data_IF_333293942859
#
_entry.id   IF_333293942859
#
_cell.length_a   1.000
_cell.length_b   1.000
_cell.length_c   1.000
_cell.angle_alpha   90.00
_cell.angle_beta   90.00
_cell.angle_gamma   90.00
#
_symmetry.space_group_name_H-M   'P 1'
#
loop_
_entity.id
_entity.type
_entity.pdbx_description
1 polymer ?
#
# COMPACT_ATOMS: atom_id res chain seq x y z
N UNK A 1 -18.77 20.85 -19.33
CA UNK A 1 -18.29 19.87 -18.41
C UNK A 1 -17.24 20.02 -17.86
N UNK A 2 -17.64 19.46 -16.49
CA UNK A 2 -16.89 19.41 -15.67
C UNK A 2 -15.82 17.89 -15.12
N UNK A 3 -14.39 18.25 -15.26
CA UNK A 3 -13.32 17.35 -15.42
C UNK A 3 -13.55 16.68 -13.86
N UNK A 4 -13.17 15.38 -13.99
CA UNK A 4 -13.82 14.40 -13.23
C UNK A 4 -11.84 14.75 -12.12
N UNK A 5 -12.84 15.09 -11.44
CA UNK A 5 -11.82 15.12 -9.60
C UNK A 5 -10.93 14.04 -9.40
N UNK A 6 -9.71 14.09 -9.92
CA UNK A 6 -8.97 12.67 -10.02
C UNK A 6 -8.17 13.08 -8.64
N UNK A 7 -8.77 13.59 -7.41
CA UNK A 7 -7.70 13.38 -6.92
C UNK A 7 -8.72 13.43 -5.25
N UNK A 8 -9.45 12.05 -4.82
CA UNK A 8 -9.83 12.05 -3.79
C UNK A 8 -9.17 11.97 -2.45
N UNK A 9 -9.71 12.37 -1.24
CA UNK A 9 -8.90 12.57 -0.40
C UNK A 9 -8.14 11.05 -0.18
N UNK A 10 -7.71 11.13 -0.03
CA UNK A 10 -6.42 10.09 0.07
C UNK A 10 -6.60 9.78 1.70
N UNK A 11 -7.15 9.01 2.32
CA UNK A 11 -6.99 8.64 3.71
C UNK A 11 -5.86 8.22 4.15
N UNK A 12 -4.69 8.45 4.18
CA UNK A 12 -3.71 7.83 4.57
C UNK A 12 -3.51 7.46 6.28
N UNK A 13 -4.38 6.06 6.49
CA UNK A 13 -4.62 5.82 7.39
C UNK A 13 -3.41 5.36 9.05
N UNK A 14 -1.83 5.38 8.13
CA UNK A 14 -0.95 5.47 8.54
C UNK A 14 0.23 5.13 7.67
N UNK A 15 0.88 5.95 7.37
CA UNK A 15 2.14 6.24 6.57
C UNK A 15 3.72 6.07 7.49
N UNK A 16 4.95 5.34 7.26
CA UNK A 16 6.22 5.48 8.46
C UNK A 16 6.76 6.46 7.68
N UNK A 17 7.01 7.74 8.75
CA UNK A 17 7.92 8.84 8.32
C UNK A 17 9.69 8.27 8.49
N UNK A 18 9.97 7.11 8.17
CA UNK A 18 11.09 6.65 7.81
C UNK A 18 10.68 6.14 6.56
N UNK A 19 9.55 5.88 5.72
CA UNK A 19 9.73 5.72 4.31
C UNK A 19 9.22 6.55 3.55
N UNK A 20 8.88 7.14 3.74
CA UNK A 20 8.19 8.90 3.46
C UNK A 20 8.14 9.72 3.93
N UNK A 21 9.71 10.23 4.09
CA UNK A 21 9.53 11.11 5.11
C UNK A 21 9.01 12.73 4.56
N UNK A 22 8.37 13.62 5.56
CA UNK A 22 7.70 14.97 5.16
C UNK A 22 9.14 15.80 4.89
N UNK A 23 8.91 16.43 3.71
CA UNK A 23 9.66 17.28 3.37
C UNK A 23 9.25 18.41 3.98
N UNK A 24 9.76 19.32 5.29
CA UNK A 24 9.66 20.25 5.80
C UNK A 24 10.27 21.16 4.43
N UNK A 25 8.93 21.83 4.38
CA UNK A 25 9.16 23.27 3.30
C UNK A 25 10.41 24.04 3.77
N UNK A 26 11.41 24.11 5.00
CA UNK A 26 12.09 25.41 5.67
C UNK A 26 13.09 24.68 6.53
N UNK A 27 13.66 23.61 5.07
CA UNK A 27 15.52 23.32 5.46
C UNK A 27 16.12 23.41 4.35
N UNK A 28 16.22 24.94 4.18
CA UNK A 28 16.86 25.74 2.58
C UNK A 28 18.24 25.78 3.62
N UNK A 29 18.72 26.13 4.98
CA UNK A 29 20.03 26.33 5.55
C UNK A 29 20.57 25.34 6.63
N UNK A 30 19.87 23.77 6.46
CA UNK A 30 20.34 23.10 7.31
C UNK A 30 20.43 21.63 6.73
N UNK A 31 21.57 21.30 6.24
CA UNK A 31 22.48 20.09 5.32
C UNK A 31 21.69 19.04 6.34
N UNK A 32 20.57 18.70 7.18
CA UNK A 32 20.67 17.54 7.38
C UNK A 32 19.85 16.61 6.23
N UNK A 33 20.29 16.60 5.55
CA UNK A 33 20.29 15.35 4.37
C UNK A 33 19.37 13.88 5.57
N UNK A 34 18.13 14.51 5.46
CA UNK A 34 17.31 12.79 5.93
C UNK A 34 18.04 11.75 4.60
N UNK A 35 18.68 10.98 4.93
CA UNK A 35 19.10 10.21 4.04
C UNK A 35 17.87 9.18 3.97
N UNK A 36 17.66 8.40 2.80
CA UNK A 36 16.67 8.04 2.50
C UNK A 36 16.60 6.67 2.76
N UNK A 37 16.14 5.77 4.18
CA UNK A 37 16.95 4.09 4.38
C UNK A 37 17.26 3.57 2.99
N UNK A 38 16.09 4.10 1.71
CA UNK A 38 16.50 3.28 0.70
C UNK A 38 16.32 3.78 -0.58
N UNK A 39 17.24 3.33 -1.25
CA UNK A 39 17.46 3.39 -2.95
C UNK A 39 16.75 4.05 -4.11
N UNK A 40 15.86 2.82 -3.56
CA UNK A 40 14.69 2.32 -4.73
C UNK A 40 13.49 1.94 -3.85
N UNK A 41 12.05 2.70 -4.03
CA UNK A 41 10.73 1.72 -3.28
C UNK A 41 10.00 1.44 -4.14
N UNK A 42 9.14 0.31 -4.55
CA UNK A 42 8.33 -0.45 -5.46
C UNK A 42 7.03 -0.43 -4.39
N UNK A 43 5.88 0.44 -5.37
CA UNK A 43 4.80 0.56 -4.50
C UNK A 43 3.88 -0.65 -5.65
N UNK A 44 3.20 -1.59 -4.77
CA UNK A 44 2.85 -2.83 -4.91
C UNK A 44 1.03 -2.20 -4.86
N UNK A 45 0.02 -2.60 -5.57
CA UNK A 45 -1.01 -2.61 -6.04
C UNK A 45 -1.58 -4.28 -5.03
N UNK A 46 -2.47 -4.28 -3.88
CA UNK A 46 -2.39 -5.65 -3.55
C UNK A 46 -4.09 -5.53 -3.08
N UNK A 47 -4.69 -6.16 -3.40
CA UNK A 47 -6.25 -6.79 -2.94
C UNK A 47 -6.34 -6.43 -1.23
N UNK A 48 -6.94 -6.38 -0.48
CA UNK A 48 -6.86 -5.81 0.48
C UNK A 48 -7.03 -7.37 1.67
N UNK A 49 -7.35 -8.48 1.26
CA UNK A 49 -7.43 -9.87 1.58
C UNK A 49 -6.10 -10.58 0.70
N UNK A 50 -5.46 -10.23 0.28
CA UNK A 50 -4.54 -10.89 -0.46
C UNK A 50 -2.99 -10.69 0.53
N UNK A 51 -3.28 -11.16 2.28
CA UNK A 51 -2.14 -11.18 3.06
C UNK A 51 -1.02 -12.10 2.61
N UNK A 52 -1.45 -13.12 2.42
CA UNK A 52 -0.23 -13.91 1.73
C UNK A 52 0.59 -13.60 0.51
N UNK A 53 0.19 -12.92 -0.34
CA UNK A 53 0.83 -12.58 -1.13
C UNK A 53 1.73 -11.47 -0.69
N UNK A 54 1.14 -10.59 -0.25
CA UNK A 54 2.03 -9.43 0.84
C UNK A 54 3.38 -10.57 1.36
N UNK A 55 2.90 -11.50 1.74
CA UNK A 55 4.20 -12.03 2.76
C UNK A 55 5.23 -12.38 1.92
N UNK A 56 4.78 -13.00 0.97
CA UNK A 56 5.70 -13.52 -0.01
C UNK A 56 6.60 -12.42 -0.87
N UNK A 57 5.91 -11.28 -0.93
CA UNK A 57 6.61 -10.21 -1.65
C UNK A 57 7.59 -9.70 -0.47
N UNK A 58 7.31 -9.34 0.72
CA UNK A 58 8.06 -9.40 1.76
C UNK A 58 9.17 -10.33 2.00
N UNK A 59 9.18 -11.43 2.20
CA UNK A 59 10.67 -12.62 1.99
C UNK A 59 10.98 -12.54 0.56
N UNK A 60 11.10 -11.85 -0.56
CA UNK A 60 11.26 -11.77 -1.66
C UNK A 60 11.91 -11.14 -1.25
N UNK A 61 11.54 -9.55 -1.41
CA UNK A 61 12.53 -8.49 -1.32
C UNK A 61 13.66 -7.71 -0.33
N UNK A 62 13.12 -8.50 0.64
CA UNK A 62 14.19 -8.91 1.89
C UNK A 62 15.66 -9.64 1.85
N UNK A 63 14.82 -10.84 1.34
CA UNK A 63 16.24 -11.80 0.31
C UNK A 63 16.82 -11.33 -0.52
N UNK A 64 16.46 -10.09 -1.68
CA UNK A 64 16.88 -9.47 -2.50
C UNK A 64 18.02 -8.82 -2.25
N UNK A 65 17.77 -7.85 -0.81
CA UNK A 65 18.30 -6.85 -0.27
C UNK A 65 19.56 -7.48 0.35
N UNK A 66 19.42 -8.39 0.94
CA UNK A 66 20.25 -9.58 1.67
C UNK A 66 21.73 -9.75 0.77
N UNK A 67 21.02 -10.26 -0.33
CA UNK A 67 22.21 -10.58 -1.66
C UNK A 67 22.56 -9.57 -2.04
N UNK A 68 22.00 -8.41 -2.45
CA UNK A 68 22.72 -7.22 -2.62
C UNK A 68 23.80 -6.28 -1.65
N UNK A 69 23.38 -6.53 -0.68
CA UNK A 69 24.47 -6.04 0.48
C UNK A 69 26.12 -6.51 0.03
N UNK A 70 25.98 -7.72 -0.34
CA UNK A 70 27.07 -8.36 -0.69
C UNK A 70 27.50 -7.78 -2.18
N UNK A 71 26.91 -7.56 -2.86
CA UNK A 71 27.12 -7.16 -4.37
C UNK A 71 28.09 -5.77 -4.76
N UNK A 72 28.83 -5.96 -5.81
CA UNK A 72 29.41 -4.81 -6.34
C UNK A 72 28.73 -3.21 -6.25
N UNK A 73 27.71 -3.15 -6.29
CA UNK A 73 26.69 -1.97 -6.07
C UNK A 73 25.27 -2.12 -5.33
N UNK A 74 25.43 -2.37 -3.89
CA UNK A 74 24.28 -2.17 -3.05
C UNK A 74 22.95 -1.46 -2.91
N UNK A 75 21.99 -1.99 -3.28
CA UNK A 75 20.79 -1.25 -3.31
C UNK A 75 19.75 -1.74 -1.94
N UNK A 76 19.77 -0.64 -1.35
CA UNK A 76 18.12 -0.91 -0.85
C UNK A 76 16.97 -0.49 -1.06
N UNK A 77 16.21 -1.78 -1.31
CA UNK A 77 14.86 -1.60 -1.90
C UNK A 77 13.73 -1.74 -0.43
N UNK A 78 13.20 -0.81 -0.50
CA UNK A 78 11.96 -0.76 0.12
C UNK A 78 10.73 -0.88 -0.55
N UNK A 79 9.80 -1.35 -0.15
CA UNK A 79 8.36 -2.07 -0.56
C UNK A 79 7.30 -1.54 0.16
N UNK A 80 6.26 -1.05 -0.81
CA UNK A 80 4.51 0.01 0.15
C UNK A 80 3.87 -1.33 -0.56
N UNK A 81 2.84 -1.23 -0.03
CA UNK A 81 1.90 -2.21 -0.14
C UNK A 81 0.75 -0.97 -0.44
N UNK A 82 -0.11 -0.76 -1.48
CA UNK A 82 -1.63 -0.10 -1.47
C UNK A 82 -2.44 -1.06 -1.97
N UNK A 83 -3.31 -0.75 -1.25
CA UNK A 83 -4.22 -1.98 -0.65
C UNK A 83 -5.65 -1.02 -0.15
N UNK A 84 -6.46 -1.38 -0.75
CA UNK A 84 -8.39 -0.49 -0.64
C UNK A 84 -8.42 -0.81 0.56
N UNK A 85 -9.48 0.25 1.17
CA UNK A 85 -10.50 0.23 2.16
C UNK A 85 -10.74 -1.20 2.74
N UNK A 86 -11.31 -1.65 3.62
CA UNK A 86 -11.87 -3.21 3.39
C UNK A 86 -13.41 -2.73 3.90
N UNK A 87 -14.73 -3.51 3.13
CA UNK A 87 -15.88 -2.81 2.58
C UNK A 87 -16.82 -3.87 2.89
N UNK A 88 -18.03 -3.66 3.52
CA UNK A 88 -18.92 -4.49 4.35
C UNK A 88 -19.33 -5.38 3.47
N UNK A 89 -19.45 -4.65 1.99
CA UNK A 89 -20.90 -4.50 1.20
C UNK A 89 -20.54 -3.84 -0.16
N UNK A 90 -20.96 -4.92 -1.20
CA UNK A 90 -21.32 -4.07 -2.53
C UNK A 90 -21.01 -4.93 -3.61
N UNK A 91 -21.77 -5.99 -3.76
CA UNK A 91 -21.82 -6.71 -5.66
C UNK A 91 -21.17 -6.38 -6.64
N UNK A 92 -19.20 -6.52 -5.98
CA UNK A 92 -18.26 -6.20 -6.91
C UNK A 92 -18.40 -4.59 -7.64
N UNK A 93 -19.40 -4.19 -7.09
CA UNK A 93 -19.67 -2.14 -7.66
C UNK A 93 -19.44 -1.40 -6.41
N UNK A 94 -18.86 -0.39 -7.16
CA UNK A 94 -18.28 1.30 -5.78
C UNK A 94 -18.62 2.03 -7.23
N UNK A 95 -19.13 2.66 -6.07
CA UNK A 95 -19.00 4.52 -6.93
C UNK A 95 -17.84 5.04 -6.85
N UNK A 96 -17.01 5.68 -7.54
CA UNK A 96 -16.22 6.45 -7.88
C UNK A 96 -16.25 7.70 -8.59
N UNK A 97 -16.43 8.80 -8.07
CA UNK A 97 -16.28 10.00 -8.90
C UNK A 97 -17.62 10.38 -9.41
N UNK A 98 -18.63 10.28 -8.90
CA UNK A 98 -20.46 9.89 -9.96
C UNK A 98 -20.13 8.88 -10.39
N UNK A 99 -19.44 7.84 -10.98
CA UNK A 99 -19.26 6.70 -11.52
C UNK A 99 -19.89 5.23 -10.86
N UNK A 100 -20.28 4.11 -11.25
CA UNK A 100 -20.72 3.18 -10.84
C UNK A 100 -19.75 2.24 -11.50
N UNK A 101 -18.37 1.86 -10.98
CA UNK A 101 -17.36 0.44 -11.62
C UNK A 101 -17.62 -0.37 -11.06
N UNK A 102 -17.99 -1.63 -11.67
CA UNK A 102 -18.00 -2.95 -11.38
C UNK A 102 -16.91 -3.86 -11.63
N UNK A 103 -16.18 -4.79 -10.94
CA UNK A 103 -15.25 -5.12 -11.04
C UNK A 103 -15.76 -6.51 -11.49
N UNK A 104 -15.44 -6.67 -13.34
CA UNK A 104 -15.57 -7.95 -13.73
C UNK A 104 -14.99 -9.49 -13.22
N UNK A 105 -15.21 -10.31 -13.67
CA UNK A 105 -14.42 -11.55 -13.69
C UNK A 105 -13.83 -12.67 -12.60
N UNK A 106 -12.52 -12.32 -12.34
CA UNK A 106 -12.30 -12.93 -11.18
C UNK A 106 -12.44 -11.82 -9.84
N UNK A 107 -12.02 -10.51 -10.13
CA UNK A 107 -12.01 -10.13 -8.78
C UNK A 107 -13.15 -9.61 -8.42
N UNK A 108 -14.23 -9.54 -9.30
CA UNK A 108 -15.58 -9.47 -8.70
C UNK A 108 -15.73 -10.92 -8.15
N UNK A 109 -15.51 -12.18 -8.49
CA UNK A 109 -15.70 -13.62 -7.63
C UNK A 109 -15.39 -13.36 -6.70
N UNK A 110 -13.93 -12.76 -6.51
CA UNK A 110 -13.32 -12.48 -5.05
C UNK A 110 -13.61 -12.22 -4.18
N UNK A 111 -13.96 -10.35 -4.78
CA UNK A 111 -15.10 -10.11 -3.60
C UNK A 111 -16.36 -10.39 -3.22
N UNK A 112 -17.32 -10.83 -3.67
CA UNK A 112 -18.06 -11.60 -3.61
C UNK A 112 -17.90 -13.13 -2.40
N UNK A 113 -16.94 -13.72 -2.92
CA UNK A 113 -16.76 -14.57 -1.96
C UNK A 113 -16.00 -14.48 -0.84
N UNK A 114 -15.61 -13.40 -0.48
CA UNK A 114 -14.68 -12.68 0.66
C UNK A 114 -15.85 -11.96 1.61
N UNK A 115 -17.13 -11.66 1.12
CA UNK A 115 -18.15 -10.84 1.83
C UNK A 115 -18.07 -11.08 3.05
N UNK A 116 -18.59 -12.44 3.44
CA UNK A 116 -18.50 -13.43 4.95
C UNK A 116 -17.01 -13.14 5.56
N UNK A 117 -16.40 -13.10 5.11
CA UNK A 117 -14.83 -13.14 5.70
C UNK A 117 -14.18 -10.96 6.58
N UNK A 118 -15.79 -10.26 5.77
CA UNK A 118 -15.08 -8.63 6.63
C UNK A 118 -14.71 -8.56 7.53
N UNK A 119 -15.00 -9.05 8.77
CA UNK A 119 -15.08 -8.66 10.01
C UNK A 119 -13.29 -9.38 10.17
N UNK A 120 -12.89 -10.82 9.82
CA UNK A 120 -11.43 -11.09 9.78
C UNK A 120 -10.73 -9.99 8.81
N UNK A 121 -11.47 -9.88 7.22
CA UNK A 121 -10.11 -9.42 6.69
C UNK A 121 -9.68 -7.72 7.33
N UNK A 122 -11.19 -7.10 7.84
CA UNK A 122 -10.91 -6.17 8.58
C UNK A 122 -9.43 -6.40 10.15
N UNK A 123 -10.09 -7.11 10.83
CA UNK A 123 -9.07 -7.26 12.11
C UNK A 123 -7.14 -7.57 11.53
N UNK A 124 -7.13 -8.55 10.24
CA UNK A 124 -6.02 -9.35 10.02
C UNK A 124 -5.22 -7.36 9.19
N UNK A 125 -6.04 -6.98 8.38
CA UNK A 125 -5.26 -5.75 7.97
C UNK A 125 -4.67 -4.68 9.00
N UNK A 126 -5.67 -4.27 9.97
CA UNK A 126 -5.42 -3.55 11.17
C UNK A 126 -4.24 -4.46 12.29
N UNK A 127 -4.04 -5.43 12.30
CA UNK A 127 -2.79 -6.34 12.63
C UNK A 127 -1.99 -6.16 11.94
N UNK A 128 -1.93 -6.42 10.56
CA UNK A 128 -0.83 -5.79 9.46
C UNK A 128 -0.03 -4.42 9.38
N UNK A 129 -0.73 -3.52 10.02
CA UNK A 129 -0.57 -1.95 9.87
C UNK A 129 0.66 -2.31 11.10
N UNK A 130 -0.03 -2.18 12.39
CA UNK A 130 0.60 -2.36 13.79
C UNK A 130 1.32 -3.17 13.18
N UNK A 131 2.10 -4.09 12.68
CA UNK A 131 3.05 -5.51 12.63
C UNK A 131 4.29 -4.29 11.37
N UNK A 132 3.39 -3.43 10.83
CA UNK A 132 4.15 -3.40 9.18
C UNK A 132 3.90 -1.61 8.85
N UNK A 133 5.12 -1.24 9.27
CA UNK A 133 5.39 0.53 8.73
C UNK A 133 5.02 0.83 7.50
N UNK A 134 5.08 0.25 6.02
CA UNK A 134 4.34 -0.10 5.15
C UNK A 134 3.48 -0.28 4.21
N UNK A 135 2.76 -0.45 5.40
CA UNK A 135 1.21 -0.43 4.26
C UNK A 135 0.53 0.46 3.89
N UNK A 136 -0.33 0.85 2.82
CA UNK A 136 -0.71 2.11 2.39
C UNK A 136 -1.92 1.93 2.47
N UNK A 137 -3.02 2.38 3.06
CA UNK A 137 -4.63 1.80 2.89
C UNK A 137 -5.12 3.27 2.23
N UNK A 138 -5.88 2.78 1.19
CA UNK A 138 -6.14 4.19 0.52
C UNK A 138 -7.51 3.48 -0.28
#
# INVERSE_FOLDING_TARGET
MQSPKNNPPIQLLHVSSTSCPPVKEKDVNTSSTLESKYDLVVMVKSAVYNFQDRQTFRSLYARINDLSEHSAYPLRIGIVFLVGLPRRSGNATFERDGFNVTLANRAGRSLKYIEHLHPLIHRHVKEEILQYEYLLVV
#
